data_IF_312530322612
#
_entry.id   IF_312530322612
#
_cell.length_a   1.000
_cell.length_b   1.000
_cell.length_c   1.000
_cell.angle_alpha   90.00
_cell.angle_beta   90.00
_cell.angle_gamma   90.00
#
_symmetry.space_group_name_H-M   'P 1'
#
loop_
_entity.id
_entity.type
_entity.pdbx_description
1 polymer ?
#
# COMPACT_ATOMS: atom_id res chain seq x y z
N UNK A 1 -4.41 -0.13 23.16
CA UNK A 1 -3.63 -0.67 21.10
C UNK A 1 -3.28 1.30 20.90
N UNK A 2 -1.92 1.53 20.86
CA UNK A 2 -1.99 3.12 20.76
C UNK A 2 -2.35 3.01 18.54
N UNK A 3 -2.87 3.66 18.31
CA UNK A 3 -3.41 4.12 16.92
C UNK A 3 -1.71 4.35 16.38
N UNK A 4 -0.79 3.27 16.18
CA UNK A 4 0.38 2.91 15.51
C UNK A 4 0.38 3.89 14.05
N UNK A 5 1.17 4.37 13.90
CA UNK A 5 1.83 5.62 12.46
C UNK A 5 1.69 4.11 11.68
N UNK A 6 0.49 4.42 10.86
CA UNK A 6 0.37 3.82 9.56
C UNK A 6 0.81 4.56 8.58
N UNK A 7 2.37 4.04 7.98
CA UNK A 7 3.09 4.49 7.05
C UNK A 7 2.59 3.73 5.38
N UNK A 8 2.85 4.40 4.63
CA UNK A 8 2.14 4.45 3.24
C UNK A 8 3.69 3.59 2.50
N UNK A 9 3.01 2.66 2.20
CA UNK A 9 4.40 1.34 1.38
C UNK A 9 4.18 1.17 -0.19
N UNK A 10 3.24 1.55 -0.67
CA UNK A 10 3.36 1.59 -2.54
C UNK A 10 1.66 1.92 -2.35
N UNK A 11 1.41 2.57 -3.52
CA UNK A 11 0.54 3.18 -4.63
C UNK A 11 0.05 1.96 -5.60
N UNK A 12 -1.36 1.53 -5.65
CA UNK A 12 -1.13 0.35 -6.51
C UNK A 12 -2.25 1.22 -7.96
N UNK A 13 -2.14 1.11 -9.00
CA UNK A 13 -2.94 1.46 -10.51
C UNK A 13 -4.92 0.51 -10.31
N UNK A 14 -4.40 -0.65 -9.44
CA UNK A 14 -5.76 -1.32 -9.61
C UNK A 14 -5.59 -2.17 -8.25
N UNK A 15 -7.43 -2.07 -7.53
CA UNK A 15 -7.53 -3.09 -6.74
C UNK A 15 -7.16 -4.31 -6.37
N UNK A 16 -7.09 -5.02 -7.62
CA UNK A 16 -6.55 -6.77 -7.79
C UNK A 16 -4.92 -6.70 -7.56
N UNK A 17 -4.14 -5.51 -7.96
CA UNK A 17 -2.90 -5.25 -7.43
C UNK A 17 -2.64 -5.18 -6.34
N UNK A 18 -3.45 -4.34 -5.25
CA UNK A 18 -3.08 -3.94 -3.85
C UNK A 18 -3.41 -5.17 -2.82
N UNK A 19 -4.87 -5.89 -3.35
CA UNK A 19 -5.26 -7.06 -2.68
C UNK A 19 -3.92 -8.00 -2.57
N UNK A 20 -3.43 -8.16 -3.84
CA UNK A 20 -1.82 -9.23 -4.05
C UNK A 20 -1.12 -9.16 -2.76
N UNK A 21 -0.67 -7.66 -2.58
CA UNK A 21 0.52 -6.76 -2.33
C UNK A 21 -0.15 -7.33 -0.74
N UNK A 22 -0.64 -6.56 -0.70
CA UNK A 22 -1.78 -6.91 0.63
C UNK A 22 -1.62 -8.37 1.36
N UNK A 23 -2.82 -9.16 0.72
CA UNK A 23 -2.30 -10.92 0.89
C UNK A 23 -0.79 -11.32 1.19
N UNK A 24 -0.04 -10.81 0.43
CA UNK A 24 1.57 -11.13 0.24
C UNK A 24 2.15 -10.55 1.94
N UNK A 25 1.77 -9.72 2.28
CA UNK A 25 2.25 -8.60 3.64
C UNK A 25 1.52 -9.83 4.89
N UNK A 26 0.35 -9.90 4.49
CA UNK A 26 -0.54 -10.96 5.74
C UNK A 26 0.40 -12.50 5.69
N UNK A 27 0.62 -12.65 4.40
CA UNK A 27 0.95 -14.22 4.43
C UNK A 27 2.50 -14.22 5.25
N UNK A 28 3.16 -13.30 5.55
CA UNK A 28 4.64 -12.89 6.12
C UNK A 28 4.05 -12.76 7.77
N UNK A 29 2.78 -12.33 7.97
CA UNK A 29 2.43 -11.71 9.66
C UNK A 29 2.14 -10.55 9.75
N UNK A 30 2.67 -9.47 8.39
CA UNK A 30 2.41 -8.02 8.77
C UNK A 30 0.80 -7.89 8.16
N UNK A 31 0.45 -7.18 9.01
CA UNK A 31 -1.32 -6.56 8.94
C UNK A 31 -0.79 -5.09 8.16
N UNK A 32 -1.10 -5.27 6.96
CA UNK A 32 -1.62 -4.04 5.51
C UNK A 32 -3.17 -3.55 6.13
N UNK A 33 -3.32 -1.94 5.53
CA UNK A 33 -4.60 -1.40 5.55
C UNK A 33 -4.47 -1.02 4.16
N UNK A 34 -5.49 -0.99 3.61
CA UNK A 34 -5.80 -0.16 1.90
C UNK A 34 -6.31 0.98 2.48
N UNK A 35 -6.17 2.20 2.31
CA UNK A 35 -6.92 3.05 2.31
C UNK A 35 -7.53 3.30 0.89
N UNK A 36 -8.78 2.95 1.01
CA UNK A 36 -9.82 3.35 -0.36
C UNK A 36 -9.41 5.25 -0.35
N UNK A 37 -9.63 5.99 -1.15
CA UNK A 37 -10.23 7.31 -1.61
C UNK A 37 -11.52 7.32 -1.05
N UNK A 38 -11.68 8.23 -0.36
CA UNK A 38 -13.14 8.59 0.00
C UNK A 38 -13.49 9.80 -0.75
N UNK A 39 -14.77 9.19 -1.66
CA UNK A 39 -14.56 9.76 -2.55
C UNK A 39 -14.93 11.37 -2.87
N UNK A 40 -14.29 12.49 -2.86
CA UNK A 40 -14.35 13.70 -3.04
C UNK A 40 -14.20 14.15 -4.46
N UNK A 41 -15.11 14.40 -5.92
CA UNK A 41 -14.28 14.85 -7.01
C UNK A 41 -13.96 15.74 -7.11
N UNK A 42 -12.54 15.37 -7.43
CA UNK A 42 -11.74 16.86 -8.27
C UNK A 42 -10.91 15.95 -8.91
N UNK A 43 -11.05 16.07 -10.65
CA UNK A 43 -10.87 15.81 -11.68
C UNK A 43 -9.51 16.15 -11.94
N UNK A 44 -8.66 17.17 -11.03
CA UNK A 44 -7.30 17.63 -11.09
C UNK A 44 -6.35 17.21 -11.22
N UNK A 45 -5.87 16.59 -12.76
CA UNK A 45 -5.22 16.73 -13.41
C UNK A 45 -4.46 14.86 -13.09
N UNK A 46 -4.74 13.97 -13.27
CA UNK A 46 -3.67 13.38 -13.81
C UNK A 46 -3.26 11.83 -13.29
N UNK A 47 -3.44 11.82 -11.94
CA UNK A 47 -2.85 10.92 -11.08
C UNK A 47 -4.66 9.83 -10.42
N UNK A 48 -4.73 9.00 -11.10
CA UNK A 48 -5.83 8.12 -10.91
C UNK A 48 -5.26 7.61 -9.30
N UNK A 49 -6.33 8.13 -8.70
CA UNK A 49 -6.48 8.13 -7.02
C UNK A 49 -5.98 6.20 -6.77
N UNK A 50 -4.93 6.21 -7.08
CA UNK A 50 -4.69 4.85 -6.34
C UNK A 50 -5.19 4.18 -5.45
N UNK A 51 -5.17 2.91 -5.28
CA UNK A 51 -4.87 2.17 -4.13
C UNK A 51 -4.20 2.26 -2.62
N UNK A 52 -4.18 2.84 -2.11
CA UNK A 52 -2.24 2.51 -1.30
C UNK A 52 -2.56 2.17 -0.33
N UNK A 53 -1.54 1.29 -0.14
CA UNK A 53 -1.17 0.37 1.10
C UNK A 53 -0.44 0.72 2.60
N UNK A 54 -0.68 0.41 3.53
CA UNK A 54 -0.17 1.43 4.62
C UNK A 54 0.43 0.03 6.04
N UNK A 55 1.35 0.56 6.32
CA UNK A 55 1.48 -1.01 7.33
C UNK A 55 1.85 -0.13 8.27
N UNK A 56 2.05 -0.84 10.13
CA UNK A 56 2.80 0.13 10.87
C UNK A 56 4.04 0.29 10.61
N UNK A 57 4.36 1.52 10.93
CA UNK A 57 5.87 2.11 10.94
C UNK A 57 7.23 1.46 11.51
N UNK A 58 6.25 0.37 12.82
CA UNK A 58 7.72 -0.94 13.02
C UNK A 58 7.77 -2.02 11.62
N UNK A 59 6.79 -1.70 10.93
CA UNK A 59 7.01 -3.65 9.85
C UNK A 59 7.43 -2.80 8.36
N UNK A 60 7.54 -1.48 8.16
CA UNK A 60 7.97 -0.72 7.22
C UNK A 60 8.96 -0.99 5.94
N UNK A 61 10.06 -1.64 6.97
CA UNK A 61 11.29 -2.04 6.13
C UNK A 61 11.34 -3.71 5.80
N UNK A 62 10.51 -3.99 6.20
CA UNK A 62 10.20 -5.92 6.04
C UNK A 62 9.32 -5.47 4.86
N UNK A 63 8.33 -5.25 5.18
CA UNK A 63 7.19 -5.13 3.90
C UNK A 63 7.81 -4.37 2.83
N UNK A 64 8.30 -3.54 2.97
CA UNK A 64 9.06 -2.80 1.38
C UNK A 64 9.74 -4.06 1.09
N UNK A 65 10.73 -4.56 1.85
CA UNK A 65 11.29 -6.11 1.16
C UNK A 65 10.92 -6.63 0.89
N UNK A 66 10.16 -7.14 1.24
CA UNK A 66 8.90 -8.23 0.77
C UNK A 66 8.46 -8.29 -0.74
N UNK A 67 7.73 -6.57 -0.65
CA UNK A 67 7.19 -6.05 -1.64
C UNK A 67 8.36 -5.92 -3.17
N UNK A 68 9.24 -5.83 -2.99
CA UNK A 68 10.42 -5.33 -3.88
C UNK A 68 10.90 -6.65 -3.81
N UNK A 69 10.96 -7.76 -3.29
CA UNK A 69 11.57 -9.04 -3.92
C UNK A 69 10.37 -9.83 -4.74
N UNK A 70 9.24 -9.41 -4.94
CA UNK A 70 7.80 -10.03 -5.50
C UNK A 70 7.53 -9.17 -6.90
N UNK A 71 8.48 -8.33 -7.20
CA UNK A 71 8.26 -7.12 -8.09
C UNK A 71 6.82 -6.84 -8.39
N UNK A 72 6.48 -6.11 -6.94
CA UNK A 72 5.25 -5.67 -6.66
C UNK A 72 5.12 -4.27 -6.08
N UNK A 73 6.79 -3.66 -6.29
CA UNK A 73 6.89 -2.37 -5.88
C UNK A 73 6.66 -1.37 -7.16
N UNK A 74 5.63 -0.74 -7.47
CA UNK A 74 5.66 0.67 -8.22
C UNK A 74 6.64 1.67 -7.72
N UNK A 75 8.29 1.57 -8.74
CA UNK A 75 9.14 2.49 -9.14
C UNK A 75 8.62 3.51 -9.90
N UNK A 76 8.66 4.50 -9.53
CA UNK A 76 8.28 5.82 -10.35
C UNK A 76 9.56 6.09 -11.02
N UNK A 77 10.20 5.57 -11.70
CA UNK A 77 11.89 6.29 -12.33
C UNK A 77 12.34 7.59 -11.89
#
# INVERSE_FOLDING_TARGET
>A
MSRSHLIEIGDFASLPEAEIAKSLLESHGISAFMAVPSGGATPELGFSDGYRLRVAAADFDDAKQILQKSHLYAVED
#
